data_IF_219283776339
#
_entry.id   IF_219283776339
#
_cell.length_a   1.000
_cell.length_b   1.000
_cell.length_c   1.000
_cell.angle_alpha   90.00
_cell.angle_beta   90.00
_cell.angle_gamma   90.00
#
_symmetry.space_group_name_H-M   'P 1'
#
loop_
_entity.id
_entity.type
_entity.pdbx_description
1 polymer ?
#
# COMPACT_ATOMS: atom_id res chain seq x y z
N UNK A 1 -0.90 7.93 14.28
CA UNK A 1 -1.78 8.31 12.95
C UNK A 1 -1.00 7.23 11.77
N UNK A 2 -1.02 6.36 11.37
CA UNK A 2 -0.66 5.66 10.33
C UNK A 2 -0.19 6.51 9.27
N UNK A 3 0.28 6.69 8.42
CA UNK A 3 0.37 6.93 6.77
C UNK A 3 1.37 5.70 5.85
N UNK A 4 0.32 5.89 5.20
CA UNK A 4 0.99 4.47 4.24
C UNK A 4 0.89 5.04 2.91
N UNK A 5 1.56 4.55 1.67
CA UNK A 5 1.30 4.87 0.24
C UNK A 5 1.37 3.77 -0.69
N UNK A 6 0.23 3.85 -1.53
CA UNK A 6 -0.24 2.54 -2.07
C UNK A 6 0.34 2.93 -3.26
N UNK A 7 1.56 1.81 -4.00
CA UNK A 7 2.09 2.27 -5.25
C UNK A 7 1.96 1.38 -6.26
N UNK A 8 1.39 2.37 -7.59
CA UNK A 8 0.75 1.61 -8.77
C UNK A 8 1.31 2.49 -9.70
N UNK A 9 -0.19 2.29 -11.06
CA UNK A 9 0.03 3.23 -11.85
C UNK A 9 -1.58 3.36 -12.62
N UNK A 10 -1.48 4.08 -13.96
CA UNK A 10 -2.67 4.32 -13.79
C UNK A 10 -3.13 3.20 -14.68
N UNK A 11 -4.49 3.08 -15.11
CA UNK A 11 -4.92 1.73 -15.57
C UNK A 11 -4.35 0.36 -15.48
N UNK A 12 -3.77 0.14 -14.46
CA UNK A 12 -3.35 -0.79 -13.69
C UNK A 12 -4.53 -1.64 -12.89
N UNK A 13 -5.30 -2.57 -13.43
CA UNK A 13 -6.41 -3.48 -13.13
C UNK A 13 -6.12 -3.92 -11.58
N UNK A 14 -4.82 -4.64 -11.48
CA UNK A 14 -4.31 -5.20 -10.28
C UNK A 14 -4.52 -3.87 -8.75
N UNK A 15 -3.86 -2.96 -9.55
CA UNK A 15 -3.67 -1.72 -8.57
C UNK A 15 -5.29 -1.23 -8.28
N UNK A 16 -6.61 -1.63 -8.57
CA UNK A 16 -8.06 -1.09 -8.63
C UNK A 16 -8.48 -2.10 -7.64
N UNK A 17 -7.44 -3.45 -8.02
CA UNK A 17 -8.44 -3.94 -7.02
C UNK A 17 -7.61 -4.09 -5.31
N UNK A 18 -6.55 -3.71 -5.67
CA UNK A 18 -5.71 -3.27 -4.01
C UNK A 18 -5.99 -2.24 -3.59
N UNK A 19 -6.85 -1.10 -4.06
CA UNK A 19 -7.02 0.08 -3.71
C UNK A 19 -8.35 -0.01 -3.09
N UNK A 20 -9.21 -1.20 -3.32
CA UNK A 20 -10.78 -2.10 -3.02
C UNK A 20 -10.27 -2.56 -1.53
N UNK A 21 -9.60 -3.23 -1.78
CA UNK A 21 -8.86 -4.00 -0.78
C UNK A 21 -8.61 -3.70 0.72
N UNK A 22 -7.94 -2.12 0.35
CA UNK A 22 -7.13 -1.49 0.86
C UNK A 22 -8.70 -0.05 1.99
N UNK A 23 -8.89 -0.12 0.88
CA UNK A 23 -10.35 1.00 1.46
C UNK A 23 -11.33 0.17 2.32
N UNK A 24 -11.33 -0.97 2.05
CA UNK A 24 -12.44 -1.71 3.18
C UNK A 24 -11.73 -2.32 4.65
N UNK A 25 -10.03 -2.45 4.52
CA UNK A 25 -9.31 -2.57 5.65
C UNK A 25 -9.26 -0.70 6.57
N UNK A 26 -9.62 0.19 5.87
CA UNK A 26 -9.66 1.38 6.06
C UNK A 26 -11.07 1.68 7.14
N UNK A 27 -12.12 1.35 6.58
CA UNK A 27 -13.02 1.27 7.57
C UNK A 27 -13.24 0.94 8.87
N UNK A 28 -12.51 -0.21 9.07
CA UNK A 28 -12.43 -0.76 10.21
C UNK A 28 -11.23 -0.05 10.88
N UNK A 29 -10.10 0.55 10.52
CA UNK A 29 -8.86 1.07 10.80
C UNK A 29 -9.32 2.73 10.48
N UNK A 30 -9.47 3.56 10.82
CA UNK A 30 -9.89 5.13 10.92
C UNK A 30 -8.62 5.88 11.09
N UNK A 31 -7.46 5.32 11.87
CA UNK A 31 -6.08 5.96 12.42
C UNK A 31 -5.55 5.79 10.96
N UNK A 32 -5.51 5.31 10.05
CA UNK A 32 -4.51 4.75 9.18
C UNK A 32 -5.57 5.89 7.61
N UNK A 33 -4.26 5.87 7.12
CA UNK A 33 -4.27 7.29 5.68
C UNK A 33 -3.40 6.29 4.38
N UNK A 34 -3.97 6.47 3.57
CA UNK A 34 -3.23 5.50 2.08
C UNK A 34 -3.30 7.06 1.36
N UNK A 35 -2.16 6.38 1.25
CA UNK A 35 -1.64 7.73 -0.51
C UNK A 35 -1.49 7.53 -1.67
N UNK A 36 -2.16 7.19 -2.77
CA UNK A 36 -2.16 6.75 -4.02
C UNK A 36 -0.70 7.45 -4.48
N UNK A 37 0.42 6.71 -5.10
CA UNK A 37 1.23 7.20 -5.44
C UNK A 37 1.53 6.33 -7.16
N UNK A 38 1.77 7.16 -8.08
CA UNK A 38 1.57 7.01 -9.09
C UNK A 38 3.19 6.85 -9.65
N UNK A 39 3.65 5.98 -9.68
CA UNK A 39 5.00 5.29 -10.19
C UNK A 39 5.24 5.34 -11.74
N UNK A 40 4.95 5.91 -12.31
CA UNK A 40 4.96 6.31 -13.47
C UNK A 40 5.54 7.85 -13.70
N UNK A 41 5.03 8.79 -12.98
CA UNK A 41 5.49 10.07 -12.64
C UNK A 41 6.51 10.54 -11.65
N UNK A 42 7.70 9.44 -11.32
CA UNK A 42 8.21 9.36 -10.16
C UNK A 42 9.45 8.25 -10.34
N UNK A 43 9.93 8.72 -10.57
CA UNK A 43 11.45 7.76 -11.20
C UNK A 43 12.37 6.59 -10.33
N UNK A 44 11.92 7.56 -8.96
CA UNK A 44 12.79 6.88 -7.72
C UNK A 44 12.01 5.87 -7.38
N UNK A 45 10.88 5.62 -7.51
CA UNK A 45 10.16 4.72 -7.44
C UNK A 45 10.21 3.02 -8.71
N UNK A 46 9.89 3.83 -10.09
CA UNK A 46 10.21 2.81 -10.92
C UNK A 46 11.47 2.08 -10.77
N UNK A 47 12.73 2.24 -10.76
CA UNK A 47 13.89 1.35 -10.62
C UNK A 47 13.16 0.09 -10.13
N UNK A 48 12.43 0.25 -8.48
CA UNK A 48 12.32 -0.63 -7.29
C UNK A 48 11.25 -1.47 -7.58
N UNK A 49 10.06 -0.67 -7.97
CA UNK A 49 8.57 -1.34 -8.01
C UNK A 49 7.82 -1.09 -9.36
N UNK A 50 8.60 -1.08 -10.39
CA UNK A 50 8.09 -0.81 -11.65
C UNK A 50 7.26 -2.11 -11.87
N UNK A 51 7.69 -3.41 -11.93
CA UNK A 51 7.14 -4.85 -11.89
C UNK A 51 6.80 -5.34 -10.87
N UNK A 52 6.99 -4.82 -9.37
CA UNK A 52 6.21 -5.42 -8.74
C UNK A 52 4.47 -4.74 -7.98
N UNK A 53 4.45 -3.43 -8.76
CA UNK A 53 3.38 -3.27 -8.25
C UNK A 53 1.68 -3.93 -8.42
N UNK A 54 0.71 -3.54 -7.58
CA UNK A 54 0.65 -2.64 -6.40
C UNK A 54 1.38 -3.19 -5.59
N UNK A 55 1.59 -2.22 -4.79
CA UNK A 55 2.74 -2.48 -3.26
C UNK A 55 2.19 -1.26 -2.07
N UNK A 56 1.85 -1.98 -0.88
CA UNK A 56 1.53 -1.12 -0.06
C UNK A 56 2.78 -1.20 0.75
N UNK A 57 3.15 0.37 1.05
CA UNK A 57 4.40 0.72 1.23
C UNK A 57 4.51 2.28 2.52
N UNK A 58 4.99 1.53 4.19
CA UNK A 58 5.44 2.56 4.92
C UNK A 58 6.16 3.00 5.04
N UNK A 59 6.89 4.38 5.04
CA UNK A 59 7.72 5.21 4.52
C UNK A 59 8.34 5.27 5.76
N UNK A 60 7.70 5.73 6.94
CA UNK A 60 8.51 5.24 7.91
C UNK A 60 9.21 3.82 8.92
N UNK A 61 8.88 3.20 8.35
CA UNK A 61 9.67 1.77 8.59
C UNK A 61 10.32 1.16 7.39
N UNK A 62 9.61 1.41 6.36
CA UNK A 62 10.62 0.83 5.27
C UNK A 62 9.58 -0.46 4.41
N UNK A 63 8.92 -0.61 5.21
CA UNK A 63 8.10 -2.08 5.34
C UNK A 63 6.98 -2.19 3.90
N UNK A 64 6.92 -2.64 3.60
CA UNK A 64 6.42 -3.16 1.90
C UNK A 64 5.25 -4.52 2.14
N UNK A 65 4.59 -4.38 1.64
CA UNK A 65 3.63 -5.73 1.34
C UNK A 65 2.91 -5.47 -0.27
N UNK A 66 3.83 -6.50 -0.92
CA UNK A 66 3.26 -7.06 -2.12
C UNK A 66 2.38 -7.57 -2.90
N UNK A 67 2.06 -7.10 -4.11
CA UNK A 67 0.57 -8.09 -4.77
C UNK A 67 1.27 -9.80 -4.78
N UNK A 68 0.30 -10.41 -4.67
CA UNK A 68 -1.13 -10.33 -4.23
C UNK A 68 -1.34 -10.62 -2.59
N UNK A 69 -2.12 -10.16 -2.34
CA UNK A 69 -2.46 -9.33 -0.94
C UNK A 69 -3.98 -9.42 -0.84
N UNK A 70 -4.62 -9.97 0.47
CA UNK A 70 -6.02 -9.84 0.63
C UNK A 70 -6.35 -8.95 1.56
N UNK A 71 -7.30 -8.80 2.19
CA UNK A 71 -7.91 -8.02 3.24
C UNK A 71 -6.94 -8.58 4.60
N UNK A 72 -7.01 -9.85 4.93
CA UNK A 72 -6.62 -10.60 6.23
C UNK A 72 -4.81 -9.95 6.33
N UNK A 73 -4.00 -9.96 5.02
CA UNK A 73 -2.80 -9.61 4.68
C UNK A 73 -2.37 -8.38 4.91
N UNK A 74 -3.20 -7.36 4.99
CA UNK A 74 -3.66 -5.83 4.97
C UNK A 74 -3.40 -5.87 6.00
N UNK A 75 -4.65 -5.84 6.96
CA UNK A 75 -4.61 -6.09 8.41
C UNK A 75 -3.98 -6.36 9.57
N UNK A 76 -3.22 -7.42 8.90
CA UNK A 76 -1.68 -8.09 9.56
C UNK A 76 -0.67 -7.23 9.32
N UNK A 77 -0.33 -6.61 8.14
CA UNK A 77 0.62 -5.55 7.71
C UNK A 77 0.73 -4.32 8.78
N UNK A 78 -0.69 -3.75 8.74
CA UNK A 78 -1.02 -2.61 9.86
C UNK A 78 -1.01 -2.77 11.19
N UNK A 79 -1.68 -4.08 11.50
CA UNK A 79 -1.58 -4.40 12.79
C UNK A 79 -0.20 -4.27 13.33
N UNK A 80 0.95 -4.94 12.84
CA UNK A 80 2.67 -5.10 12.57
C UNK A 80 2.95 -3.73 12.64
N UNK A 81 2.45 -2.79 12.00
CA UNK A 81 3.03 -1.19 11.91
C UNK A 81 2.50 -0.16 13.39
N UNK A 82 1.44 -0.86 13.98
CA UNK A 82 0.81 -0.39 15.16
C UNK A 82 1.82 -1.05 16.45
N UNK A 83 2.05 -2.29 16.25
CA UNK A 83 2.74 -2.39 17.81
C UNK A 83 4.32 -2.28 17.25
N UNK A 84 4.94 -1.66 16.55
CA UNK A 84 6.17 -1.44 15.94
C UNK A 84 6.62 -0.03 16.54
N UNK A 85 6.73 0.44 17.64
CA UNK A 85 7.22 1.57 18.25
C UNK A 85 8.51 1.60 19.01
#
# INVERSE_FOLDING_TARGET
MLQCLLLGTSGCHLCEQAEQIINACLLDNPGVTIEMIDIAEQEQWQENYAIRIPVLYHPETKKELGWPFDKDNVIQFINALIDCK
#
